data_IF_349631575810
#
_entry.id   IF_349631575810
#
_cell.length_a   1.000
_cell.length_b   1.000
_cell.length_c   1.000
_cell.angle_alpha   90.00
_cell.angle_beta   90.00
_cell.angle_gamma   90.00
#
_symmetry.space_group_name_H-M   'P 1'
#
loop_
_entity.id
_entity.type
_entity.pdbx_description
1 polymer ?
#
# COMPACT_ATOMS: atom_id res chain seq x y z
N UNK A 1 15.45 30.96 -34.19
CA UNK A 1 13.94 30.66 -34.60
C UNK A 1 13.17 31.02 -34.73
N UNK A 2 12.11 30.71 -35.80
CA UNK A 2 10.98 31.09 -36.55
C UNK A 2 9.87 31.04 -35.36
N UNK A 3 9.20 32.11 -35.43
CA UNK A 3 7.60 31.83 -34.41
C UNK A 3 7.00 30.73 -34.64
N UNK A 4 6.97 30.01 -36.13
CA UNK A 4 6.18 29.02 -35.91
C UNK A 4 6.74 27.77 -35.58
N UNK A 5 8.26 27.59 -35.73
CA UNK A 5 8.83 26.62 -35.40
C UNK A 5 8.72 26.46 -33.96
N UNK A 6 8.75 27.51 -32.77
CA UNK A 6 8.31 27.34 -31.48
C UNK A 6 6.90 27.10 -31.32
N UNK A 7 5.89 27.79 -31.97
CA UNK A 7 4.55 26.77 -32.18
C UNK A 7 4.29 25.25 -32.12
N UNK A 8 5.35 25.06 -33.29
CA UNK A 8 5.01 23.62 -33.70
C UNK A 8 5.72 22.66 -32.32
N UNK A 9 6.95 23.35 -31.70
CA UNK A 9 7.57 22.52 -30.83
C UNK A 9 6.87 22.31 -29.50
N UNK A 10 6.12 23.07 -29.27
CA UNK A 10 5.16 23.61 -27.74
C UNK A 10 3.95 22.17 -28.28
N UNK A 11 3.64 22.62 -29.34
CA UNK A 11 2.43 21.73 -29.29
C UNK A 11 3.00 20.35 -29.58
N UNK A 12 3.89 19.84 -30.24
CA UNK A 12 4.62 18.52 -29.92
C UNK A 12 4.89 18.05 -28.40
N UNK A 13 5.48 18.76 -27.62
CA UNK A 13 5.81 18.73 -26.45
C UNK A 13 4.25 18.51 -25.36
N UNK A 14 3.43 19.15 -25.70
CA UNK A 14 1.91 19.01 -25.03
C UNK A 14 1.62 17.63 -25.51
N UNK A 15 1.53 17.71 -26.79
CA UNK A 15 0.69 16.16 -26.94
C UNK A 15 1.94 14.81 -26.31
N UNK A 16 3.25 14.86 -26.87
CA UNK A 16 3.81 13.56 -25.98
C UNK A 16 3.83 13.98 -24.37
N UNK A 17 3.43 15.21 -23.62
CA UNK A 17 3.22 14.88 -22.35
C UNK A 17 1.77 14.28 -22.13
N UNK A 18 0.65 14.64 -22.62
CA UNK A 18 -0.60 14.20 -22.52
C UNK A 18 -0.76 12.64 -22.91
N UNK A 19 -0.14 12.17 -23.89
CA UNK A 19 0.21 10.78 -24.28
C UNK A 19 0.84 9.92 -23.03
N UNK A 20 2.42 10.62 -22.44
CA UNK A 20 2.42 9.66 -21.60
C UNK A 20 1.95 9.86 -20.42
N UNK A 21 1.29 10.82 -20.26
CA UNK A 21 0.07 10.87 -18.79
C UNK A 21 -1.14 10.07 -18.71
N UNK A 22 -1.54 9.71 -20.22
CA UNK A 22 -2.98 8.66 -20.53
C UNK A 22 -2.26 7.92 -20.29
N UNK A 23 -0.94 7.25 -20.68
CA UNK A 23 -0.05 5.91 -21.13
C UNK A 23 -0.29 5.99 -18.97
N UNK A 24 0.80 6.36 -18.58
CA UNK A 24 0.61 5.72 -17.09
C UNK A 24 -0.37 5.99 -16.67
N UNK A 25 -1.69 6.76 -16.74
CA UNK A 25 -3.12 6.66 -15.76
C UNK A 25 -3.75 5.33 -16.19
N UNK A 26 -3.09 4.41 -17.36
CA UNK A 26 -4.38 3.42 -17.83
C UNK A 26 -3.48 2.41 -17.48
N UNK A 27 -1.94 2.42 -17.46
CA UNK A 27 -1.05 1.16 -16.62
C UNK A 27 -1.28 0.74 -15.39
N UNK A 28 -1.12 1.73 -14.77
CA UNK A 28 -1.86 1.96 -13.07
C UNK A 28 -2.86 0.27 -12.99
N UNK A 29 -3.75 0.06 -14.03
CA UNK A 29 -4.98 -0.94 -13.67
C UNK A 29 -4.04 -2.70 -13.67
N UNK A 30 -2.82 -2.59 -14.47
CA UNK A 30 -2.40 -3.48 -14.76
C UNK A 30 -1.04 -3.94 -13.60
N UNK A 31 -0.43 -3.07 -12.94
CA UNK A 31 0.01 -2.72 -11.72
C UNK A 31 -0.57 -2.83 -10.61
N UNK A 32 -1.67 -3.39 -9.72
CA UNK A 32 -2.41 -3.11 -9.14
C UNK A 32 -2.76 -4.41 -8.84
N UNK A 33 -1.62 -5.81 -8.63
CA UNK A 33 -1.58 -7.07 -8.46
C UNK A 33 -2.49 -7.67 -6.90
N UNK A 34 -2.75 -6.81 -6.61
CA UNK A 34 -3.75 -7.03 -5.58
C UNK A 34 -5.64 -6.54 -5.38
N UNK A 35 -5.91 -5.91 -6.07
CA UNK A 35 -7.70 -5.80 -6.95
C UNK A 35 -8.44 -7.29 -6.97
N UNK A 36 -7.38 -8.59 -7.31
CA UNK A 36 -8.67 -9.61 -7.82
C UNK A 36 -8.69 -10.51 -6.27
N UNK A 37 -7.88 -9.76 -5.29
CA UNK A 37 -8.13 -10.47 -3.88
C UNK A 37 -9.06 -9.79 -2.90
N UNK A 38 -9.09 -8.19 -3.27
CA UNK A 38 -10.03 -7.43 -2.24
C UNK A 38 -11.74 -8.11 -1.65
N UNK A 39 -11.57 -8.96 -0.75
CA UNK A 39 -12.86 -9.46 -0.04
C UNK A 39 -13.89 -8.52 0.74
N UNK A 40 -15.03 -7.98 0.53
CA UNK A 40 -15.96 -7.48 0.94
C UNK A 40 -15.71 -7.35 2.32
N UNK A 41 -15.11 -8.34 3.14
CA UNK A 41 -14.26 -7.96 4.52
C UNK A 41 -12.82 -6.93 4.56
N UNK A 42 -12.16 -7.67 3.34
CA UNK A 42 -10.73 -6.55 3.58
C UNK A 42 -11.45 -5.19 2.98
N UNK A 43 -12.48 -4.80 2.46
CA UNK A 43 -12.62 -4.10 1.98
C UNK A 43 -13.67 -2.84 3.24
N UNK A 44 -14.22 -3.57 3.68
CA UNK A 44 -14.88 -3.30 5.51
C UNK A 44 -14.06 -2.78 6.26
N UNK A 45 -12.48 -3.72 6.84
CA UNK A 45 -11.20 -3.63 7.30
C UNK A 45 -10.80 -2.27 6.71
N UNK A 46 -10.26 -2.09 5.38
CA UNK A 46 -10.03 -0.57 4.95
C UNK A 46 -10.77 0.17 5.29
N UNK A 47 -11.96 0.44 5.23
CA UNK A 47 -12.39 1.81 5.81
C UNK A 47 -12.58 1.70 7.55
N UNK A 48 -12.38 0.59 8.46
CA UNK A 48 -12.03 0.71 9.66
C UNK A 48 -11.09 0.70 10.14
N UNK A 49 -10.00 0.24 9.22
CA UNK A 49 -8.37 0.96 9.71
C UNK A 49 -8.29 2.25 9.57
N UNK A 50 -9.02 2.82 8.28
CA UNK A 50 -9.28 4.94 7.99
C UNK A 50 -9.60 5.01 9.32
N UNK A 51 -11.12 4.46 9.63
CA UNK A 51 -11.85 5.24 10.54
C UNK A 51 -11.21 5.91 11.94
N UNK A 52 -10.32 4.39 12.05
CA UNK A 52 -9.94 4.43 13.87
C UNK A 52 -8.47 5.17 13.53
N UNK A 53 -8.11 6.05 11.84
CA UNK A 53 -6.71 6.57 11.98
C UNK A 53 -5.36 5.54 12.51
N UNK A 54 -5.43 4.48 11.86
CA UNK A 54 -4.50 3.17 12.32
C UNK A 54 -3.15 3.93 11.88
N UNK A 55 -3.19 4.67 10.45
CA UNK A 55 -2.22 5.07 10.03
C UNK A 55 -1.21 6.30 10.65
N UNK A 56 -1.84 6.91 11.97
CA UNK A 56 -1.34 8.09 12.57
C UNK A 56 0.16 7.71 13.04
N UNK A 57 -0.60 6.07 13.61
CA UNK A 57 0.72 5.42 14.48
C UNK A 57 1.60 4.25 13.67
N UNK A 58 0.71 3.85 12.45
CA UNK A 58 1.48 2.42 11.72
C UNK A 58 1.67 2.74 10.91
N UNK A 59 2.45 2.28 9.75
CA UNK A 59 3.30 2.18 8.56
C UNK A 59 2.55 0.98 7.50
N UNK A 60 2.28 1.66 6.30
CA UNK A 60 2.22 0.39 4.97
C UNK A 60 3.46 0.61 4.08
N UNK A 61 4.18 0.00 3.83
CA UNK A 61 5.30 0.16 2.88
C UNK A 61 5.87 1.47 3.46
N UNK A 62 6.45 1.70 4.88
CA UNK A 62 7.02 2.90 5.52
C UNK A 62 6.34 4.23 5.15
N UNK A 63 5.19 4.08 4.82
CA UNK A 63 4.49 5.20 4.87
C UNK A 63 3.51 5.66 5.74
N UNK A 64 3.27 6.33 6.56
CA UNK A 64 2.53 6.58 8.09
C UNK A 64 3.17 6.67 9.35
N UNK A 65 2.64 6.35 10.36
CA UNK A 65 3.51 6.81 11.60
C UNK A 65 4.80 5.94 12.15
N UNK A 66 5.55 6.55 13.00
CA UNK A 66 6.22 5.57 13.25
C UNK A 66 6.17 5.45 14.83
N UNK A 67 5.07 5.33 15.56
CA UNK A 67 4.91 4.98 17.13
C UNK A 67 4.33 3.50 17.08
N UNK A 68 4.06 3.01 15.87
CA UNK A 68 3.73 1.49 15.75
C UNK A 68 4.86 0.64 15.10
N UNK A 69 4.62 -0.53 14.81
CA UNK A 69 5.70 -1.17 13.99
C UNK A 69 4.46 -0.98 12.34
N UNK A 70 5.11 -1.33 10.90
CA UNK A 70 5.33 -1.27 9.86
C UNK A 70 4.32 -2.87 9.83
N UNK A 71 2.78 -2.39 9.10
CA UNK A 71 1.86 -3.81 9.16
C UNK A 71 1.61 -4.07 7.72
N UNK A 72 2.70 -3.83 6.53
CA UNK A 72 2.23 -4.24 5.39
C UNK A 72 2.61 -5.98 5.33
N UNK A 73 3.35 -6.56 5.87
CA UNK A 73 3.70 -7.79 6.18
C UNK A 73 3.56 -8.02 7.65
N UNK A 74 2.91 -8.07 8.07
CA UNK A 74 2.51 -8.26 9.98
C UNK A 74 1.56 -9.48 10.00
N UNK A 75 1.10 -10.11 8.73
CA UNK A 75 1.10 -11.76 9.08
C UNK A 75 1.58 -12.14 8.76
N UNK A 76 2.26 -12.33 7.13
CA UNK A 76 3.63 -13.13 6.69
C UNK A 76 4.68 -13.40 7.96
N UNK A 77 5.39 -12.52 8.20
CA UNK A 77 5.92 -12.29 9.28
C UNK A 77 6.07 -12.74 10.63
N UNK A 78 4.49 -13.35 11.05
CA UNK A 78 4.52 -14.20 12.30
C UNK A 78 3.99 -15.66 12.04
N UNK A 79 4.59 -16.06 10.09
CA UNK A 79 4.09 -17.21 9.96
C UNK A 79 2.80 -17.66 10.34
N UNK A 80 2.23 -18.60 10.56
CA UNK A 80 0.96 -19.40 11.11
C UNK A 80 0.14 -18.80 11.48
N UNK A 81 0.61 -17.99 12.89
CA UNK A 81 0.51 -17.78 13.75
C UNK A 81 -0.04 -16.16 13.43
N UNK A 82 0.31 -15.38 12.36
CA UNK A 82 0.10 -13.78 12.27
C UNK A 82 -1.23 -13.37 12.47
N UNK A 83 -2.21 -14.33 11.41
CA UNK A 83 -3.73 -13.72 11.65
C UNK A 83 -3.91 -13.66 13.22
N UNK A 84 -3.87 -14.86 14.20
CA UNK A 84 -4.13 -14.67 15.25
C UNK A 84 -3.48 -13.88 15.92
N UNK A 85 -2.20 -13.61 15.73
CA UNK A 85 -1.19 -12.60 16.61
C UNK A 85 -2.00 -11.07 15.80
N UNK A 86 -2.26 -10.65 14.91
CA UNK A 86 -2.78 -9.39 15.01
C UNK A 86 -4.30 -9.05 15.09
N UNK A 87 -5.07 -9.74 15.17
CA UNK A 87 -6.13 -9.88 16.04
C UNK A 87 -6.15 -9.74 17.34
N UNK A 88 -5.58 -10.33 18.45
CA UNK A 88 -4.77 -10.25 19.45
C UNK A 88 -4.59 -9.13 19.84
N UNK A 89 -3.47 -8.27 18.76
CA UNK A 89 -2.80 -7.26 19.22
C UNK A 89 -4.14 -6.46 19.02
N UNK A 90 -4.97 -6.08 18.17
CA UNK A 90 -6.04 -5.60 17.77
C UNK A 90 -7.08 -5.22 19.19
N UNK A 91 -7.52 -6.92 19.37
CA UNK A 91 -8.59 -6.74 20.48
C UNK A 91 -8.23 -6.14 21.59
N UNK A 92 -6.81 -6.54 22.57
CA UNK A 92 -6.21 -6.40 23.49
C UNK A 92 -5.54 -4.87 23.49
N UNK A 93 -5.06 -4.69 22.58
CA UNK A 93 -4.09 -3.10 22.50
C UNK A 93 -2.89 -3.47 23.03
N UNK A 94 -2.10 -2.60 23.57
CA UNK A 94 -0.71 -2.63 24.36
C UNK A 94 -0.71 -1.23 25.22
N UNK A 95 0.61 -1.36 25.38
CA UNK A 95 0.76 0.30 26.35
C UNK A 95 0.83 1.23 25.47
N UNK A 96 1.02 0.90 24.21
CA UNK A 96 1.17 2.32 22.98
C UNK A 96 0.06 2.48 22.64
N UNK A 97 -0.62 1.59 22.26
CA UNK A 97 -1.93 0.86 21.42
C UNK A 97 -3.12 0.77 22.23
N UNK A 98 -3.96 2.02 21.71
CA UNK A 98 -5.38 1.71 23.08
C UNK A 98 -6.21 0.99 22.76
N UNK A 99 -6.91 0.48 23.80
CA UNK A 99 -7.85 -0.92 22.80
C UNK A 99 -9.24 -0.03 22.48
N UNK A 100 -9.31 -0.52 21.14
CA UNK A 100 -10.57 0.65 20.56
C UNK A 100 -11.47 -0.36 20.65
N UNK A 101 -12.09 -1.48 21.62
CA UNK A 101 -12.77 -1.77 22.20
C UNK A 101 -13.97 -2.44 20.71
N UNK A 102 -12.82 -2.96 19.84
CA UNK A 102 -14.37 -3.29 18.42
C UNK A 102 -14.33 -4.67 18.78
N UNK A 103 -15.50 -5.13 18.09
CA UNK A 103 -16.08 -6.29 17.98
C UNK A 103 -15.26 -7.10 17.30
N UNK A 104 -15.63 -8.51 17.51
CA UNK A 104 -15.18 -9.53 17.12
C UNK A 104 -15.59 -9.52 15.50
N UNK A 105 -16.27 -8.86 14.90
CA UNK A 105 -16.96 -8.69 13.52
C UNK A 105 -15.64 -7.93 12.62
N UNK A 106 -15.30 -6.65 13.43
CA UNK A 106 -14.63 -5.47 13.25
C UNK A 106 -13.50 -5.87 13.68
N UNK A 107 -12.67 -7.23 13.67
CA UNK A 107 -11.44 -7.25 14.51
C UNK A 107 -11.13 -8.40 13.15
N UNK A 108 -12.32 -9.00 12.88
CA UNK A 108 -11.83 -10.15 11.48
C UNK A 108 -11.62 -9.29 10.04
N UNK A 109 -12.76 -8.42 10.21
CA UNK A 109 -12.31 -7.24 8.62
C UNK A 109 -11.05 -6.67 8.66
N UNK A 110 -10.96 -6.24 9.74
CA UNK A 110 -9.27 -5.66 9.75
C UNK A 110 -8.03 -6.58 9.78
N UNK A 111 -8.29 -7.66 9.90
CA UNK A 111 -6.90 -8.90 9.98
C UNK A 111 -7.35 -8.77 8.75
N UNK A 112 -8.59 -9.11 7.77
CA UNK A 112 -8.63 -9.38 6.36
C UNK A 112 -8.02 -8.63 5.36
N UNK A 113 -8.60 -7.56 5.73
CA UNK A 113 -7.45 -6.45 5.26
C UNK A 113 -5.95 -6.10 5.02
N UNK A 114 -5.37 -6.75 6.57
CA UNK A 114 -4.14 -6.63 6.75
C UNK A 114 -3.55 -7.84 6.31
N UNK A 115 -4.51 -8.97 5.90
CA UNK A 115 -4.09 -10.21 4.89
C UNK A 115 -4.04 -10.04 3.51
N UNK A 116 -4.94 -8.85 2.98
CA UNK A 116 -5.10 -8.28 1.91
C UNK A 116 -3.65 -7.71 1.53
N UNK A 117 -3.09 -6.47 2.65
CA UNK A 117 -1.84 -5.84 2.11
C UNK A 117 -0.09 -6.71 2.26
N UNK A 118 -0.62 -7.85 2.93
CA UNK A 118 0.39 -8.75 2.93
C UNK A 118 0.82 -9.31 1.78
N UNK A 119 0.13 -9.97 0.88
CA UNK A 119 -0.13 -10.28 -0.34
C UNK A 119 -0.03 -9.28 -1.45
N UNK A 120 0.32 -8.10 -0.90
CA UNK A 120 0.23 -7.43 -2.17
C UNK A 120 1.73 -7.02 -2.80
N UNK A 121 2.54 -7.01 -1.78
CA UNK A 121 4.22 -6.90 -1.63
C UNK A 121 5.20 -7.00 -0.69
N UNK A 122 5.88 -7.20 -0.46
CA UNK A 122 7.28 -7.21 0.33
C UNK A 122 7.63 -5.82 0.78
N UNK A 123 7.50 -5.56 2.34
CA UNK A 123 7.79 -3.77 2.54
C UNK A 123 8.92 -4.45 3.81
N UNK A 124 9.77 -3.87 4.28
CA UNK A 124 11.09 -3.34 2.56
C UNK A 124 11.56 -4.55 1.91
N UNK A 125 11.63 -4.28 0.68
CA UNK A 125 12.61 -5.02 0.03
C UNK A 125 13.65 -5.67 0.36
N UNK A 126 13.86 -7.10 0.31
CA UNK A 126 15.15 -7.72 1.17
C UNK A 126 16.20 -7.66 -0.03
N UNK A 127 15.96 -7.32 -1.42
CA UNK A 127 16.78 -7.54 -2.41
C UNK A 127 16.47 -6.62 -3.24
N UNK A 128 17.33 -5.54 -3.73
CA UNK A 128 17.06 -4.42 -4.69
C UNK A 128 18.52 -4.53 -5.73
N UNK A 129 18.64 -4.49 -6.80
CA UNK A 129 19.54 -3.74 -7.97
C UNK A 129 19.63 -2.61 -7.95
N UNK A 130 20.03 -1.66 -8.45
CA UNK A 130 20.68 -0.24 -9.03
C UNK A 130 21.29 -0.26 -10.30
N UNK A 131 20.35 -0.27 -11.89
CA UNK A 131 21.01 -0.48 -12.52
C UNK A 131 21.53 1.39 -13.04
N UNK A 132 22.64 1.26 -14.20
CA UNK A 132 23.06 2.56 -14.27
C UNK A 132 22.31 3.23 -14.94
N UNK A 133 21.58 3.16 -14.71
CA UNK A 133 20.15 4.45 -15.57
C UNK A 133 19.25 5.02 -14.36
N UNK A 134 20.20 4.54 -12.79
CA UNK A 134 18.83 4.83 -11.41
C UNK A 134 17.80 4.17 -11.26
N UNK A 135 17.31 3.34 -12.24
CA UNK A 135 16.45 2.29 -12.09
C UNK A 135 16.36 1.19 -11.02
N UNK A 136 15.38 0.88 -9.93
CA UNK A 136 15.20 0.07 -8.82
C UNK A 136 14.83 -1.33 -9.45
N UNK A 137 15.04 -2.44 -9.43
CA UNK A 137 15.14 -3.67 -9.75
C UNK A 137 15.00 -4.30 -8.37
N UNK A 138 13.30 -4.92 -8.04
CA UNK A 138 13.33 -5.95 -6.98
C UNK A 138 13.59 -6.94 -7.30
N UNK A 139 14.31 -7.61 -6.68
CA UNK A 139 14.45 -9.90 -6.75
C UNK A 139 13.58 -10.31 -5.76
N UNK A 140 12.60 -10.99 -6.37
CA UNK A 140 11.64 -11.51 -5.48
C UNK A 140 11.49 -12.49 -5.88
#
# INVERSE_FOLDING_TARGET
>A
MNSNSKRWIFGVLCAAYSICSLLVFTSEENISKGEGFLTPEAKRGKLLFQKHNCTACHQFFGLGGYMGPDLTNVISSKGEIGAKYAAAMIKMGSQKMPNLHLTDDEVNCLVAFLSYVDKSEISPPKEFEINTIGTVEINH
#
